data_IF_757518272792
#
_entry.id   IF_757518272792
#
_cell.length_a   1.000
_cell.length_b   1.000
_cell.length_c   1.000
_cell.angle_alpha   90.00
_cell.angle_beta   90.00
_cell.angle_gamma   90.00
#
_symmetry.space_group_name_H-M   'P 1'
#
loop_
_entity.id
_entity.type
_entity.pdbx_description
1 polymer ?
#
# COMPACT_ATOMS: atom_id res chain seq x y z
N UNK A 1 3.40 0.50 -18.66
CA UNK A 1 3.45 1.54 -17.80
C UNK A 1 3.90 0.77 -16.27
N UNK A 2 4.84 0.88 -16.17
CA UNK A 2 5.02 -0.01 -14.31
C UNK A 2 3.84 0.91 -13.49
N UNK A 3 3.69 -0.62 -12.93
CA UNK A 3 2.91 -0.21 -11.63
C UNK A 3 3.28 -1.53 -10.46
N UNK A 4 3.19 -0.68 -9.50
CA UNK A 4 4.24 -1.67 -7.98
C UNK A 4 5.63 -1.70 -7.91
N UNK A 5 6.37 -0.08 -8.45
CA UNK A 5 7.72 -0.15 -8.66
C UNK A 5 8.39 -0.58 -6.83
N UNK A 6 9.19 -1.35 -6.77
CA UNK A 6 10.33 -2.00 -6.33
C UNK A 6 11.76 -1.08 -6.37
N UNK A 7 12.10 -0.67 -5.23
CA UNK A 7 13.51 -0.27 -4.82
C UNK A 7 14.73 -1.57 -4.84
N UNK A 8 15.97 -0.97 -5.47
CA UNK A 8 16.56 -2.79 -5.84
C UNK A 8 16.69 -3.67 -4.87
N UNK A 9 16.77 -3.29 -3.44
CA UNK A 9 16.78 -4.06 -1.96
C UNK A 9 15.22 -4.35 -1.83
N UNK A 10 14.23 -4.08 -2.61
CA UNK A 10 12.92 -4.87 -2.53
C UNK A 10 12.62 -4.43 -0.90
N UNK A 11 12.71 -3.24 -0.06
CA UNK A 11 12.06 -2.84 0.92
C UNK A 11 11.18 -1.72 0.43
N UNK A 12 11.49 -0.98 -0.74
CA UNK A 12 10.20 0.52 -0.56
C UNK A 12 9.81 0.02 -2.01
N UNK A 13 8.16 0.11 -1.71
CA UNK A 13 7.08 -0.23 -2.98
C UNK A 13 6.78 1.02 -3.10
N UNK A 14 6.59 1.73 -4.77
CA UNK A 14 5.74 3.07 -5.14
C UNK A 14 4.43 2.39 -5.76
N UNK A 15 3.54 2.61 -5.19
CA UNK A 15 2.18 2.12 -5.41
C UNK A 15 2.02 2.77 -7.37
N UNK A 16 1.56 2.53 -8.28
CA UNK A 16 1.04 3.34 -9.27
C UNK A 16 -0.06 2.67 -10.30
N UNK A 17 -1.24 3.61 -9.83
CA UNK A 17 -2.06 2.52 -10.62
C UNK A 17 -2.91 1.18 -9.50
N UNK A 18 -3.86 0.90 -10.73
CA UNK A 18 -4.70 -0.17 -10.06
C UNK A 18 -3.67 -1.81 -9.68
N UNK A 19 -4.39 -1.53 -8.17
CA UNK A 19 -4.09 -3.19 -7.37
C UNK A 19 -4.47 -4.53 -7.61
N UNK A 20 -5.84 -3.97 -8.77
CA UNK A 20 -6.30 -5.62 -8.85
C UNK A 20 -5.75 -6.09 -9.83
N UNK A 21 -4.39 -5.32 -10.75
CA UNK A 21 -3.43 -6.48 -11.52
C UNK A 21 -2.86 -7.29 -10.94
N UNK A 22 -2.18 -8.26 -12.20
CA UNK A 22 -1.42 -9.42 -11.82
C UNK A 22 -0.35 -9.55 -10.68
N UNK A 23 0.47 -7.75 -11.07
CA UNK A 23 1.61 -7.48 -9.98
C UNK A 23 1.11 -7.24 -8.55
N UNK A 24 -0.01 -6.96 -8.26
CA UNK A 24 -0.20 -6.75 -7.38
C UNK A 24 -0.84 -7.98 -6.40
N UNK A 25 -0.90 -9.07 -6.86
CA UNK A 25 -0.35 -10.36 -6.41
C UNK A 25 0.09 -10.52 -5.02
N UNK A 26 -0.03 -10.92 -4.16
CA UNK A 26 0.73 -11.41 -2.77
C UNK A 26 2.20 -12.53 -3.01
N UNK A 27 1.74 -13.00 -4.14
CA UNK A 27 2.55 -14.22 -4.57
C UNK A 27 3.80 -13.35 -5.93
N UNK A 28 3.54 -12.30 -5.92
CA UNK A 28 4.44 -11.80 -6.97
C UNK A 28 4.70 -10.54 -6.31
N UNK A 29 4.47 -9.70 -5.72
CA UNK A 29 4.76 -8.62 -4.65
C UNK A 29 5.94 -9.22 -3.44
N UNK A 30 5.43 -10.44 -3.18
CA UNK A 30 6.26 -10.74 -1.56
C UNK A 30 6.35 -9.42 -0.67
N UNK A 31 5.03 -9.27 -0.19
CA UNK A 31 5.20 -7.87 0.44
C UNK A 31 5.90 -8.18 2.16
N UNK A 32 5.83 -8.99 2.53
CA UNK A 32 6.77 -9.77 3.49
C UNK A 32 7.90 -8.85 4.29
N UNK A 33 8.97 -8.69 2.89
CA UNK A 33 10.16 -8.22 3.46
C UNK A 33 10.08 -6.66 2.78
N UNK A 34 8.36 -5.75 2.90
CA UNK A 34 8.69 -4.33 2.87
C UNK A 34 8.17 -3.58 3.91
N UNK A 35 9.12 -2.93 3.91
CA UNK A 35 9.32 -1.51 4.96
C UNK A 35 8.78 -0.50 4.67
N UNK A 36 8.30 -0.32 3.79
CA UNK A 36 8.30 1.04 3.30
C UNK A 36 7.19 0.76 2.03
N UNK A 37 5.45 1.36 1.93
CA UNK A 37 4.86 1.55 0.82
C UNK A 37 4.59 2.91 1.16
N UNK A 38 4.45 3.83 -0.25
CA UNK A 38 3.91 5.00 -0.84
C UNK A 38 2.49 4.69 -1.91
N UNK A 39 1.55 5.24 -1.67
CA UNK A 39 0.88 4.99 -2.72
C UNK A 39 1.17 6.43 -3.32
N UNK A 40 1.21 6.82 -4.73
CA UNK A 40 1.41 7.34 -5.12
C UNK A 40 -0.15 7.85 -6.59
N UNK A 41 -0.60 7.03 -6.81
CA UNK A 41 -1.81 7.79 -7.69
C UNK A 41 -2.82 6.25 -7.91
N UNK A 42 -2.66 5.48 -6.74
CA UNK A 42 -4.32 4.90 -6.75
C UNK A 42 -5.26 5.32 -5.85
N UNK A 43 -6.51 5.31 -6.68
CA UNK A 43 -7.50 5.42 -5.91
C UNK A 43 -8.65 4.76 -5.14
N UNK A 44 -8.14 3.30 -4.69
CA UNK A 44 -8.54 2.40 -4.95
C UNK A 44 -7.73 1.83 -3.73
N UNK A 45 -7.36 1.69 -2.44
CA UNK A 45 -5.74 1.31 -2.12
C UNK A 45 -6.19 -0.65 -1.82
N UNK A 46 -7.02 -1.68 -2.29
CA UNK A 46 -7.41 -2.66 -1.90
C UNK A 46 -5.99 -3.31 -1.82
N UNK A 47 -4.89 -3.15 -1.96
CA UNK A 47 -3.82 -3.56 -1.73
C UNK A 47 -3.49 -4.07 -0.78
N UNK A 48 -3.77 -3.16 0.87
CA UNK A 48 -3.98 -3.14 2.02
C UNK A 48 -4.67 -4.67 2.16
N UNK A 49 -5.52 -4.76 2.32
CA UNK A 49 -6.57 -6.05 2.70
C UNK A 49 -5.47 -7.29 1.84
N UNK A 50 -5.27 -7.31 0.86
CA UNK A 50 -4.25 -8.05 0.37
C UNK A 50 -3.11 -8.61 1.19
N UNK A 51 -2.32 -7.49 1.18
CA UNK A 51 -0.92 -7.40 1.44
C UNK A 51 -0.59 -7.27 3.24
N UNK A 52 -1.18 -6.64 3.90
CA UNK A 52 -1.33 -6.08 5.41
C UNK A 52 -1.30 -7.20 6.05
N UNK A 53 -2.07 -8.29 5.87
CA UNK A 53 -1.53 -9.53 6.88
C UNK A 53 -0.49 -10.44 6.83
N UNK A 54 0.33 -10.09 5.97
CA UNK A 54 1.73 -10.59 5.30
C UNK A 54 2.81 -9.80 5.62
N UNK A 55 2.54 -8.13 6.04
CA UNK A 55 3.41 -7.83 5.89
C UNK A 55 4.37 -7.39 7.34
N UNK A 56 4.79 -7.91 7.92
CA UNK A 56 5.30 -8.05 9.14
C UNK A 56 6.22 -7.06 9.21
N UNK A 57 7.08 -6.86 8.23
CA UNK A 57 8.36 -5.92 8.03
C UNK A 57 7.79 -4.55 8.08
N UNK A 58 6.75 -4.13 7.75
CA UNK A 58 6.35 -2.88 7.25
C UNK A 58 6.29 -1.57 8.33
N UNK A 59 7.11 -0.49 8.45
CA UNK A 59 7.44 0.56 9.50
C UNK A 59 6.88 1.66 8.55
N UNK A 60 6.56 1.95 7.35
CA UNK A 60 6.19 3.11 6.90
C UNK A 60 5.20 3.08 5.82
N UNK A 61 3.88 3.38 6.43
CA UNK A 61 2.93 3.23 5.28
C UNK A 61 2.72 4.27 5.24
N UNK A 62 2.26 5.09 3.36
CA UNK A 62 1.54 6.36 3.17
C UNK A 62 0.87 6.29 1.95
N UNK A 63 -0.62 6.40 2.23
CA UNK A 63 -1.58 6.17 1.23
C UNK A 63 -2.07 7.47 0.64
N UNK A 64 -1.17 8.79 1.20
CA UNK A 64 -1.45 9.64 0.19
C UNK A 64 -2.24 10.47 -0.34
N UNK A 65 -2.53 10.85 -1.11
CA UNK A 65 -3.42 11.58 -2.52
C UNK A 65 -3.11 10.82 -3.95
N UNK A 66 -4.18 10.58 -3.93
CA UNK A 66 -3.96 9.91 -5.71
C UNK A 66 -4.62 11.12 -6.95
N UNK A 67 -4.82 11.78 -6.10
CA UNK A 67 -4.54 13.30 -6.88
C UNK A 67 -4.00 14.29 -6.48
N UNK A 68 -3.26 15.46 -7.26
CA UNK A 68 -2.55 16.51 -6.75
C UNK A 68 -3.58 17.81 -6.18
N UNK A 69 -4.83 18.02 -6.28
CA UNK A 69 -5.97 18.42 -5.81
C UNK A 69 -6.34 17.64 -4.28
N UNK A 70 -6.43 19.41 -3.71
CA UNK A 70 -6.86 18.64 -2.19
C UNK A 70 -8.50 18.42 -2.00
N UNK A 71 -9.20 18.39 -3.26
CA UNK A 71 -10.57 17.71 -3.32
C UNK A 71 -10.91 16.56 -3.04
N UNK A 72 -9.82 15.64 -3.55
CA UNK A 72 -10.15 14.38 -3.95
C UNK A 72 -9.42 13.24 -2.46
N UNK A 73 -9.54 13.31 -2.17
CA UNK A 73 -9.62 11.86 -1.00
C UNK A 73 -9.23 10.61 -1.50
N UNK A 74 -8.50 9.50 -1.07
CA UNK A 74 -8.26 8.22 -1.65
C UNK A 74 -10.08 7.83 -0.84
N UNK A 75 -10.51 6.47 -1.80
CA UNK A 75 -11.72 5.75 -1.48
C UNK A 75 -11.37 4.95 -0.69
N UNK A 76 -11.87 4.42 -0.03
CA UNK A 76 -11.61 2.51 0.85
C UNK A 76 -13.44 2.22 0.88
N UNK A 77 -13.62 0.96 0.49
CA UNK A 77 -14.98 0.51 -0.08
C UNK A 77 -15.09 0.22 1.86
N UNK A 78 -14.27 0.31 2.51
CA UNK A 78 -15.07 0.06 3.63
C UNK A 78 -14.18 0.19 4.46
N UNK A 79 -14.13 0.64 6.38
CA UNK A 79 -13.17 1.11 7.22
C UNK A 79 -12.04 -0.33 8.10
N UNK A 80 -13.09 -1.57 7.06
CA UNK A 80 -12.76 -3.09 7.53
C UNK A 80 -10.92 -3.16 7.47
N UNK A 81 -10.37 -2.38 5.94
CA UNK A 81 -8.98 -2.24 6.41
C UNK A 81 -8.42 -2.07 7.33
N UNK A 82 -9.04 -1.06 8.17
CA UNK A 82 -8.54 -0.77 9.68
C UNK A 82 -8.31 -2.11 10.63
N UNK A 83 -8.81 -3.23 10.54
CA UNK A 83 -9.22 -4.33 11.31
C UNK A 83 -7.60 -5.06 10.98
N UNK A 84 -7.12 -5.06 9.43
CA UNK A 84 -5.89 -5.64 8.96
C UNK A 84 -4.94 -4.45 9.35
N UNK A 85 -4.90 -3.71 9.61
CA UNK A 85 -4.03 -2.65 10.27
C UNK A 85 -3.60 -2.93 11.63
N UNK A 86 -4.33 -3.96 12.45
CA UNK A 86 -4.19 -4.35 13.27
C UNK A 86 -2.84 -5.49 13.23
N UNK A 87 -2.55 -5.86 12.43
CA UNK A 87 -1.44 -6.76 11.87
C UNK A 87 -0.30 -6.82 11.51
N UNK A 88 -0.22 -5.21 11.60
CA UNK A 88 1.23 -4.41 11.28
C UNK A 88 1.81 -3.96 12.21
N UNK A 89 2.14 -4.94 13.28
CA UNK A 89 2.96 -5.09 14.24
C UNK A 89 4.31 -4.13 14.23
N UNK A 90 4.81 -3.55 13.47
CA UNK A 90 6.12 -3.02 13.02
C UNK A 90 5.74 -1.41 12.64
N UNK A 91 4.89 -0.97 12.35
CA UNK A 91 4.37 0.46 11.79
C UNK A 91 4.55 1.18 12.69
N UNK A 92 5.37 1.91 12.28
CA UNK A 92 5.95 3.04 13.16
C UNK A 92 5.41 4.29 12.03
N UNK A 93 5.42 4.46 11.10
CA UNK A 93 4.33 6.03 10.45
C UNK A 93 2.87 5.00 9.58
N UNK A 94 2.31 5.84 9.74
CA UNK A 94 0.72 5.64 9.15
C UNK A 94 0.38 6.80 8.32
N UNK A 95 0.27 7.29 7.47
CA UNK A 95 -0.33 8.54 6.68
C UNK A 95 -1.39 8.56 5.79
N UNK A 96 -2.41 8.95 5.89
CA UNK A 96 -3.94 8.86 5.25
C UNK A 96 -3.91 10.06 4.40
N UNK A 97 -3.23 11.10 4.69
CA UNK A 97 -3.41 12.60 3.96
C UNK A 97 -3.29 12.84 2.18
#
# INVERSE_FOLDING_TARGET
>A
KLFMKRSAAEKVCLVRGSSLQHEAKTSVMKPKSLETVFNSSERYPDFTFKWFPNMVSLRVLYLGRWERTAKRHIEVESTEFLKNMKSLKNLRLASFQ
#
